data_IF_728510987223
#
_entry.id   IF_728510987223
#
_cell.length_a   1.000
_cell.length_b   1.000
_cell.length_c   1.000
_cell.angle_alpha   90.00
_cell.angle_beta   90.00
_cell.angle_gamma   90.00
#
_symmetry.space_group_name_H-M   'P 1'
#
loop_
_entity.id
_entity.type
_entity.pdbx_description
1 polymer ?
#
# COMPACT_ATOMS: atom_id res chain seq x y z
N UNK A 1 -18.08 -16.10 12.13
CA UNK A 1 -16.47 -15.34 11.52
C UNK A 1 -15.98 -15.65 10.47
N UNK A 2 -16.64 -15.23 9.30
CA UNK A 2 -15.61 -15.01 8.07
C UNK A 2 -14.49 -14.52 7.79
N UNK A 3 -13.64 -14.80 7.83
CA UNK A 3 -12.50 -14.13 7.47
C UNK A 3 -11.79 -14.29 6.15
N UNK A 4 -12.80 -13.04 5.56
CA UNK A 4 -12.48 -13.08 4.14
C UNK A 4 -11.07 -12.59 3.61
N UNK A 5 -10.34 -14.08 2.97
CA UNK A 5 -9.17 -13.57 2.65
C UNK A 5 -8.84 -12.42 1.20
N UNK A 6 -8.12 -11.48 2.15
CA UNK A 6 -7.51 -10.80 1.15
C UNK A 6 -6.70 -10.81 0.44
N UNK A 7 -6.92 -10.95 -0.90
CA UNK A 7 -6.16 -11.36 -1.72
C UNK A 7 -5.16 -9.99 -2.12
N UNK A 8 -4.03 -9.96 -1.37
CA UNK A 8 -2.76 -8.55 -1.60
C UNK A 8 -2.28 -9.14 -3.20
N UNK A 9 -3.04 -8.74 -4.20
CA UNK A 9 -2.32 -9.46 -5.83
C UNK A 9 -2.14 -8.02 -5.98
N UNK A 10 -2.26 -6.66 -5.07
CA UNK A 10 -1.57 -5.42 -6.20
C UNK A 10 -0.24 -4.67 -5.90
N UNK A 11 0.40 -5.35 -5.07
CA UNK A 11 1.80 -4.92 -4.55
C UNK A 11 2.94 -5.34 -5.46
N UNK A 12 2.91 -6.12 -6.57
CA UNK A 12 3.85 -6.39 -7.74
C UNK A 12 4.15 -5.75 -8.60
N UNK A 13 2.52 -5.02 -9.56
CA UNK A 13 2.77 -4.22 -10.29
C UNK A 13 2.86 -2.86 -10.20
N UNK A 14 3.39 -2.52 -8.72
CA UNK A 14 3.21 -1.36 -8.35
C UNK A 14 4.86 -0.20 -8.07
N UNK A 15 5.87 -1.64 -8.78
CA UNK A 15 6.92 -1.14 -9.53
C UNK A 15 6.63 -0.25 -10.85
N UNK A 16 6.52 -1.95 -11.82
CA UNK A 16 5.92 -1.41 -13.49
C UNK A 16 4.87 0.00 -13.23
N UNK A 17 4.12 0.32 -12.51
CA UNK A 17 3.80 1.31 -12.65
C UNK A 17 4.24 2.22 -12.44
N UNK A 18 5.77 2.17 -11.52
CA UNK A 18 6.59 3.16 -11.21
C UNK A 18 7.02 4.02 -12.70
N UNK A 19 7.55 3.14 -13.51
CA UNK A 19 7.61 3.79 -14.65
C UNK A 19 7.01 4.34 -15.39
N UNK A 20 5.95 4.51 -15.48
CA UNK A 20 4.50 5.35 -15.92
C UNK A 20 4.06 6.42 -15.21
N UNK A 21 3.98 6.40 -13.72
CA UNK A 21 3.87 7.21 -12.96
C UNK A 21 4.92 7.88 -13.00
N UNK A 22 6.11 8.21 -12.35
CA UNK A 22 6.99 9.06 -12.52
C UNK A 22 6.38 10.16 -13.46
N UNK A 23 7.04 9.80 -14.88
CA UNK A 23 6.93 11.00 -16.04
C UNK A 23 5.75 11.08 -16.11
N UNK A 24 4.31 10.58 -15.73
CA UNK A 24 2.92 11.01 -15.60
C UNK A 24 2.91 12.39 -14.27
N UNK A 25 3.35 12.40 -13.13
CA UNK A 25 3.50 12.87 -12.25
C UNK A 25 4.00 13.91 -11.68
N UNK A 26 5.32 13.61 -12.73
CA UNK A 26 6.22 14.72 -12.91
C UNK A 26 7.19 15.09 -14.26
N UNK A 27 6.20 15.75 -15.22
CA UNK A 27 6.33 16.06 -16.58
C UNK A 27 7.30 16.52 -16.66
N UNK A 28 7.62 17.49 -15.56
CA UNK A 28 9.15 18.89 -15.46
C UNK A 28 10.05 18.43 -15.11
N UNK A 29 9.76 16.80 -14.95
CA UNK A 29 11.56 16.53 -14.43
C UNK A 29 12.39 15.84 -15.65
N UNK A 30 13.19 16.24 -16.12
CA UNK A 30 14.07 15.74 -17.04
C UNK A 30 14.35 14.40 -16.43
N UNK A 31 14.56 14.05 -15.40
CA UNK A 31 14.97 12.82 -14.68
C UNK A 31 14.22 11.69 -14.54
N UNK A 32 12.59 12.24 -14.06
CA UNK A 32 11.26 11.40 -14.28
C UNK A 32 10.76 11.07 -15.05
N UNK A 33 10.95 11.63 -16.45
CA UNK A 33 10.51 11.47 -17.70
C UNK A 33 11.06 10.51 -18.19
N UNK A 34 12.51 9.90 -17.84
CA UNK A 34 13.48 9.28 -18.63
C UNK A 34 13.63 8.00 -18.12
N UNK A 35 12.63 7.87 -16.87
CA UNK A 35 12.64 7.00 -16.11
C UNK A 35 11.82 5.67 -16.38
N UNK A 36 12.93 4.86 -17.53
CA UNK A 36 12.07 3.80 -18.29
C UNK A 36 13.60 2.24 -17.86
N UNK A 37 13.04 1.12 -16.91
CA UNK A 37 13.48 -0.14 -16.80
C UNK A 37 13.27 -0.69 -17.94
N UNK A 38 14.25 -1.19 -18.48
CA UNK A 38 14.72 -2.15 -19.77
C UNK A 38 14.83 -3.11 -19.19
N UNK A 39 13.75 -4.15 -18.95
CA UNK A 39 13.85 -5.65 -18.84
C UNK A 39 14.17 -6.15 -17.01
N UNK A 40 13.29 -5.45 -16.45
CA UNK A 40 13.02 -5.90 -15.05
C UNK A 40 12.86 -7.59 -14.92
N UNK A 41 12.91 -8.18 -14.26
CA UNK A 41 12.58 -9.68 -13.45
C UNK A 41 11.90 -9.72 -12.19
N UNK A 42 11.17 -9.33 -12.00
CA UNK A 42 9.82 -9.06 -10.54
C UNK A 42 10.10 -10.95 -10.38
N UNK A 43 10.18 -11.00 -9.40
CA UNK A 43 9.80 -12.90 -8.81
C UNK A 43 9.50 -12.57 -7.75
N UNK A 44 7.65 -13.16 -6.83
CA UNK A 44 8.06 -13.42 -5.35
C UNK A 44 8.29 -14.67 -5.45
N UNK A 45 9.09 -14.06 -4.24
CA UNK A 45 10.46 -15.18 -3.47
C UNK A 45 9.55 -16.28 -2.45
N UNK A 46 9.13 -15.57 -1.32
CA UNK A 46 8.07 -16.24 -0.72
C UNK A 46 7.44 -15.06 0.15
N UNK A 47 6.36 -16.25 0.41
CA UNK A 47 4.76 -14.99 1.77
C UNK A 47 5.07 -16.14 2.82
N UNK A 48 4.61 -15.88 3.98
CA UNK A 48 4.77 -16.11 4.85
C UNK A 48 4.28 -15.17 6.03
N UNK A 49 3.52 -16.09 7.25
CA UNK A 49 3.17 -15.17 8.13
C UNK A 49 3.70 -15.89 8.99
N UNK A 50 4.37 -14.75 10.05
CA UNK A 50 5.82 -14.23 11.05
C UNK A 50 4.48 -14.46 12.26
N UNK A 51 5.19 -15.71 13.41
CA UNK A 51 4.53 -15.20 14.89
C UNK A 51 4.36 -13.32 15.45
N UNK A 52 5.84 -12.78 15.17
CA UNK A 52 6.00 -11.56 15.44
C UNK A 52 6.38 -11.07 14.46
N UNK A 53 6.05 -9.66 14.43
CA UNK A 53 6.72 -8.39 13.07
C UNK A 53 7.81 -8.09 13.77
N UNK A 54 9.18 -8.51 14.15
CA UNK A 54 10.13 -7.52 14.64
C UNK A 54 10.88 -7.85 13.85
N UNK A 55 11.56 -6.78 13.78
CA UNK A 55 12.91 -6.41 12.88
C UNK A 55 13.94 -7.84 12.49
N UNK A 56 14.11 -8.58 14.12
CA UNK A 56 14.96 -9.51 14.15
C UNK A 56 13.90 -10.39 12.53
N UNK A 57 13.38 -11.08 13.06
CA UNK A 57 12.41 -12.01 12.77
C UNK A 57 11.88 -11.57 10.92
N UNK A 58 12.02 -10.72 10.96
CA UNK A 58 12.15 -10.00 9.55
C UNK A 58 13.16 -10.70 8.83
N UNK A 59 14.19 -10.01 9.07
CA UNK A 59 15.51 -10.05 8.49
C UNK A 59 16.12 -11.72 8.27
N UNK A 60 15.85 -12.27 9.51
CA UNK A 60 15.84 -13.56 9.54
C UNK A 60 15.22 -14.19 8.59
N UNK A 61 13.70 -14.24 8.36
CA UNK A 61 13.07 -15.24 7.36
C UNK A 61 13.67 -14.49 5.75
N UNK A 62 13.83 -13.12 5.83
CA UNK A 62 14.29 -12.61 4.32
C UNK A 62 16.10 -13.56 3.87
N UNK A 63 16.49 -13.15 5.01
CA UNK A 63 18.13 -14.30 4.52
C UNK A 63 17.84 -15.47 4.58
N UNK A 64 17.05 -16.29 5.11
CA UNK A 64 16.95 -17.41 5.56
C UNK A 64 16.15 -18.08 3.72
N UNK A 65 15.03 -16.92 2.70
CA UNK A 65 14.42 -17.35 1.78
C UNK A 65 16.10 -16.58 0.70
N UNK A 66 16.83 -16.16 0.92
CA UNK A 66 17.84 -16.08 0.03
C UNK A 66 18.86 -17.39 0.26
N UNK A 67 19.25 -18.39 1.29
CA UNK A 67 20.01 -19.04 1.75
C UNK A 67 19.40 -20.27 0.60
N UNK A 68 17.67 -20.27 0.99
CA UNK A 68 17.08 -21.65 0.74
C UNK A 68 17.27 -21.64 -1.09
N UNK A 69 16.85 -20.72 -1.27
CA UNK A 69 16.94 -20.41 -2.97
C UNK A 69 18.30 -20.10 -3.76
N UNK A 70 19.26 -20.70 -2.98
CA UNK A 70 20.64 -20.25 -3.57
C UNK A 70 20.91 -18.75 -3.70
N UNK A 71 20.50 -17.78 -3.51
CA UNK A 71 20.67 -16.61 -4.06
C UNK A 71 22.17 -16.06 -3.12
N UNK A 72 22.84 -15.21 -3.31
CA UNK A 72 23.78 -14.51 -2.97
C UNK A 72 23.12 -13.72 -1.95
N UNK A 73 23.15 -13.60 -0.47
CA UNK A 73 22.79 -12.22 0.01
C UNK A 73 23.87 -11.10 -0.28
N UNK A 74 24.40 -11.58 -0.97
CA UNK A 74 25.74 -10.37 -0.83
C UNK A 74 25.53 -9.39 -2.25
N UNK A 75 24.35 -10.11 -3.10
CA UNK A 75 24.43 -9.28 -4.36
C UNK A 75 22.99 -8.72 -3.85
N UNK A 76 22.80 -8.54 -2.91
CA UNK A 76 21.34 -7.40 -2.56
C UNK A 76 21.87 -6.31 -2.18
N UNK A 77 21.92 -5.38 -3.14
CA UNK A 77 22.46 -3.90 -3.51
C UNK A 77 20.83 -3.06 -2.48
N UNK A 78 20.00 -3.48 -2.74
CA UNK A 78 18.64 -2.07 -2.13
C UNK A 78 17.94 -3.06 -1.49
N UNK A 79 17.72 -2.82 -0.39
CA UNK A 79 16.15 -2.81 0.61
C UNK A 79 14.77 -1.57 0.50
N UNK A 80 13.70 -2.10 -0.36
CA UNK A 80 12.89 -1.63 -0.40
C UNK A 80 11.47 -2.41 0.90
N UNK A 81 11.37 -0.79 1.22
CA UNK A 81 9.80 -1.34 2.49
C UNK A 81 9.27 0.28 2.60
N UNK A 82 8.26 -0.19 3.50
CA UNK A 82 7.55 0.96 3.90
C UNK A 82 7.91 1.87 4.81
N UNK A 83 7.87 3.09 5.42
CA UNK A 83 8.79 4.06 6.45
C UNK A 83 8.31 3.35 7.87
N UNK A 84 7.78 2.75 8.38
CA UNK A 84 7.60 2.36 9.41
C UNK A 84 8.74 1.91 9.96
N UNK A 85 8.94 2.00 11.85
CA UNK A 85 9.83 2.19 12.84
C UNK A 85 10.74 0.71 12.55
N UNK A 86 10.01 -0.30 12.25
CA UNK A 86 10.26 -1.71 12.13
C UNK A 86 11.29 -1.93 11.24
N UNK A 87 11.19 -1.08 10.20
CA UNK A 87 11.75 -1.25 8.77
C UNK A 87 12.94 0.15 8.98
N UNK A 88 12.45 1.02 9.42
CA UNK A 88 13.91 2.03 8.53
C UNK A 88 14.45 2.59 10.05
N UNK A 89 13.88 2.80 11.56
CA UNK A 89 14.00 3.06 12.77
C UNK A 89 13.54 4.77 12.79
N UNK A 90 12.51 4.59 12.54
CA UNK A 90 11.82 6.06 12.20
C UNK A 90 12.36 6.93 11.39
N UNK A 91 11.63 8.24 11.77
CA UNK A 91 11.95 9.93 11.01
C UNK A 91 13.50 9.63 10.98
N UNK A 92 13.93 10.03 12.26
CA UNK A 92 15.48 10.22 12.14
C UNK A 92 16.50 9.21 11.67
N UNK A 93 15.94 7.81 11.77
CA UNK A 93 16.85 6.58 11.03
C UNK A 93 18.11 6.39 12.16
N UNK A 94 17.92 6.86 13.51
CA UNK A 94 18.51 6.90 14.29
C UNK A 94 18.30 5.17 15.13
N UNK A 95 17.64 4.71 15.01
CA UNK A 95 17.33 3.17 15.87
C UNK A 95 18.16 2.06 14.41
N UNK A 96 19.35 1.32 15.60
CA UNK A 96 19.84 0.86 14.87
C UNK A 96 18.75 -0.75 14.91
N UNK A 97 17.16 -0.83 16.08
CA UNK A 97 16.80 -2.25 16.15
C UNK A 97 15.70 -2.00 15.09
N UNK A 98 16.29 -2.34 13.58
CA UNK A 98 15.25 -1.72 12.45
C UNK A 98 15.50 -3.17 11.44
N UNK A 99 14.73 -3.62 10.37
CA UNK A 99 15.41 -4.12 9.14
C UNK A 99 16.55 -4.28 8.49
N UNK A 100 16.37 -2.58 8.17
CA UNK A 100 17.39 -1.81 7.41
C UNK A 100 18.92 -2.54 7.94
N UNK A 101 19.08 -1.70 8.94
CA UNK A 101 20.50 -2.19 10.15
C UNK A 101 20.90 -3.22 10.08
N UNK A 102 20.07 -4.31 10.38
CA UNK A 102 20.37 -5.69 9.96
C UNK A 102 20.47 -5.99 8.90
N UNK A 103 20.05 -6.09 7.74
CA UNK A 103 20.56 -5.82 6.80
C UNK A 103 21.93 -5.63 6.13
N UNK A 104 22.32 -4.51 6.53
CA UNK A 104 23.36 -3.74 6.75
C UNK A 104 24.77 -4.01 7.25
N UNK A 105 24.34 -5.26 8.83
CA UNK A 105 25.21 -5.76 9.46
C UNK A 105 24.88 -7.30 8.95
N UNK A 106 23.99 -8.07 8.44
CA UNK A 106 23.96 -9.66 7.94
C UNK A 106 24.05 -9.95 6.39
N UNK A 107 23.99 -9.00 5.30
CA UNK A 107 23.68 -9.46 4.42
C UNK A 107 24.62 -8.55 3.59
N UNK A 108 24.11 -7.04 3.35
CA UNK A 108 25.82 -6.44 2.70
C UNK A 108 25.59 -4.89 3.19
N UNK A 109 26.96 -4.94 3.80
CA UNK A 109 27.22 -3.36 4.50
C UNK A 109 26.99 -2.74 3.41
N UNK A 110 26.97 -2.20 2.36
CA UNK A 110 26.94 -1.14 0.96
C UNK A 110 25.47 -1.53 0.64
N UNK A 111 24.16 -2.00 1.44
CA UNK A 111 23.12 -1.91 1.02
C UNK A 111 22.50 -0.77 1.08
N UNK A 112 21.33 -0.23 0.45
CA UNK A 112 21.11 0.89 0.11
C UNK A 112 19.41 0.88 0.59
N UNK A 113 18.78 1.67 1.52
CA UNK A 113 17.48 1.56 1.88
C UNK A 113 16.87 2.77 1.48
N UNK A 114 15.52 2.16 0.50
CA UNK A 114 14.53 3.02 -0.26
C UNK A 114 13.22 2.86 0.21
N UNK A 115 12.84 4.21 0.48
CA UNK A 115 11.45 4.20 1.25
C UNK A 115 10.38 3.76 0.35
N UNK A 116 9.39 3.20 0.72
CA UNK A 116 7.89 2.91 -0.33
C UNK A 116 7.05 4.27 -1.27
N UNK A 117 7.56 4.36 -2.38
CA UNK A 117 7.29 5.65 -2.87
C UNK A 117 5.98 5.81 -3.13
N UNK A 118 5.37 4.91 -2.70
CA UNK A 118 3.64 4.93 -2.90
C UNK A 118 3.59 5.79 -1.66
N UNK A 119 3.99 6.27 -0.49
CA UNK A 119 3.63 6.94 0.34
C UNK A 119 3.81 8.31 0.26
N UNK A 120 4.52 8.82 -1.58
CA UNK A 120 4.80 9.92 -1.47
C UNK A 120 3.63 10.34 -1.84
N UNK A 121 3.27 9.98 -3.09
CA UNK A 121 1.47 10.76 -3.69
C UNK A 121 0.16 10.07 -2.69
N UNK A 122 0.95 9.72 -1.64
CA UNK A 122 -0.30 9.20 -0.36
C UNK A 122 -0.37 10.43 0.67
N UNK A 123 0.82 10.66 0.88
CA UNK A 123 1.00 12.16 1.66
C UNK A 123 0.47 13.17 1.36
N UNK A 124 0.69 13.71 0.12
CA UNK A 124 -0.05 14.94 -0.86
C UNK A 124 -1.05 14.90 -0.94
N UNK A 125 -1.49 13.68 -1.05
CA UNK A 125 -3.43 13.64 -1.66
C UNK A 125 -3.86 13.61 -0.05
N UNK A 126 -3.04 13.17 1.23
CA UNK A 126 -3.74 13.39 2.68
C UNK A 126 -3.41 14.38 2.91
N UNK A 127 -2.48 15.38 2.40
CA UNK A 127 -2.45 16.57 3.08
C UNK A 127 -3.37 17.45 2.25
N UNK A 128 -3.27 17.41 0.86
CA UNK A 128 -4.72 18.27 0.31
C UNK A 128 -6.06 18.03 1.13
N UNK A 129 -6.31 16.70 1.10
CA UNK A 129 -7.83 16.20 1.85
C UNK A 129 -8.28 17.26 3.09
N UNK A 130 -6.87 17.16 3.80
CA UNK A 130 -7.52 18.14 5.47
C UNK A 130 -7.77 19.54 5.22
N UNK A 131 -7.17 20.02 4.12
CA UNK A 131 -7.61 21.71 3.53
C UNK A 131 -9.12 21.57 3.39
N UNK A 132 -10.07 20.28 2.92
CA UNK A 132 -11.49 20.76 2.55
C UNK A 132 -12.06 20.77 3.08
N UNK A 133 -13.13 21.53 3.18
CA UNK A 133 -14.49 21.91 4.36
C UNK A 133 -15.14 20.40 4.89
N UNK A 134 -14.54 19.62 4.12
CA UNK A 134 -15.45 17.95 4.26
C UNK A 134 -14.60 17.00 4.18
N UNK A 135 -14.63 16.51 5.53
CA UNK A 135 -13.95 14.67 5.81
C UNK A 135 -14.42 13.61 4.92
N UNK A 136 -13.51 13.57 3.71
CA UNK A 136 -14.20 12.40 2.71
C UNK A 136 -13.52 10.68 3.89
N UNK A 137 -12.99 10.53 4.12
CA UNK A 137 -12.77 9.67 5.65
C UNK A 137 -14.00 9.38 6.12
N UNK A 138 -14.32 10.55 6.79
CA UNK A 138 -15.77 10.24 7.88
C UNK A 138 -16.87 10.15 7.16
N UNK A 139 -17.01 11.19 5.91
CA UNK A 139 -18.19 10.85 5.35
C UNK A 139 -18.62 8.93 4.73
N UNK A 140 -17.21 8.64 4.35
CA UNK A 140 -17.09 6.85 3.91
C UNK A 140 -17.07 5.80 5.14
N UNK A 141 -16.53 6.32 6.11
CA UNK A 141 -17.11 5.71 7.34
C UNK A 141 -18.33 5.41 8.11
N UNK A 142 -19.01 6.86 8.21
CA UNK A 142 -20.45 6.84 7.75
C UNK A 142 -21.39 6.03 7.58
N UNK A 143 -21.46 6.81 5.91
CA UNK A 143 -22.13 5.51 5.12
C UNK A 143 -21.90 4.31 5.26
N UNK A 144 -20.62 3.48 5.19
CA UNK A 144 -20.36 2.55 5.22
C UNK A 144 -20.81 1.45 6.90
N UNK A 145 -21.05 2.56 7.91
CA UNK A 145 -21.43 2.26 9.17
C UNK A 145 -22.97 2.20 9.43
N UNK A 146 -23.41 3.13 8.58
CA UNK A 146 -25.30 3.20 8.02
C UNK A 146 -25.27 1.95 7.34
N UNK A 147 -24.95 2.06 5.89
CA UNK A 147 -25.03 0.91 4.82
C UNK A 147 -24.78 -0.12 4.56
N UNK A 148 -23.56 -0.41 4.83
CA UNK A 148 -22.69 -1.81 4.63
C UNK A 148 -23.10 -2.40 6.07
N UNK A 149 -22.74 -2.14 7.22
CA UNK A 149 -23.17 -3.10 8.38
C UNK A 149 -25.02 -3.99 8.45
N UNK A 150 -25.93 -3.12 8.01
CA UNK A 150 -27.13 -3.83 8.25
C UNK A 150 -27.90 -3.87 7.18
N UNK A 151 -28.20 -5.51 6.57
CA UNK A 151 -29.36 -5.36 5.68
C UNK A 151 -30.06 -5.15 5.80
N UNK A 152 -30.98 -4.72 6.57
CA UNK A 152 -32.55 -3.78 6.48
C UNK A 152 -31.69 -2.39 5.63
N UNK A 153 -30.86 -2.30 6.16
CA UNK A 153 -30.42 -0.76 5.15
C UNK A 153 -29.94 -0.81 3.92
N UNK A 154 -29.27 -1.73 3.83
CA UNK A 154 -28.77 -1.94 2.18
C UNK A 154 -29.72 -2.24 1.59
N UNK A 155 -30.63 -2.88 1.80
CA UNK A 155 -31.81 -3.39 0.44
C UNK A 155 -32.94 -2.26 0.91
N UNK A 156 -33.11 -1.37 2.01
CA UNK A 156 -33.54 0.28 1.51
C UNK A 156 -32.75 0.85 0.73
N UNK A 157 -31.20 1.27 0.47
CA UNK A 157 -30.58 1.70 -0.61
C UNK A 157 -30.55 0.68 -1.99
N UNK A 158 -31.10 -0.28 -1.98
CA UNK A 158 -30.95 -0.99 -3.05
C UNK A 158 -32.61 -0.54 -3.86
N UNK A 159 -33.79 -0.54 -3.10
CA UNK A 159 -34.85 0.18 -3.17
C UNK A 159 -34.67 1.68 -3.65
N UNK A 160 -33.95 2.51 -2.99
CA UNK A 160 -33.77 3.85 -3.50
C UNK A 160 -33.33 3.68 -4.87
N UNK A 161 -31.96 2.75 -5.09
CA UNK A 161 -31.08 2.72 -6.49
C UNK A 161 -31.95 2.42 -7.68
N UNK A 162 -32.95 1.65 -7.35
CA UNK A 162 -33.68 1.14 -8.56
C UNK A 162 -34.55 2.32 -9.18
N UNK A 163 -35.48 2.92 -7.32
CA UNK A 163 -36.16 3.97 -7.47
C UNK A 163 -35.55 5.56 -8.52
N UNK A 164 -34.85 5.66 -8.50
CA UNK A 164 -33.63 6.68 -9.57
C UNK A 164 -32.63 6.05 -10.51
N UNK A 165 -33.16 4.76 -10.70
CA UNK A 165 -32.55 3.92 -11.76
C UNK A 165 -30.56 4.29 -11.73
N UNK A 166 -30.61 3.91 -11.09
CA UNK A 166 -29.00 3.87 -10.86
C UNK A 166 -28.63 2.25 -10.45
N UNK A 167 -27.59 2.11 -11.25
CA UNK A 167 -27.08 0.35 -10.73
C UNK A 167 -26.18 0.13 -9.50
N UNK A 168 -27.47 -0.88 -8.55
CA UNK A 168 -26.42 -0.65 -7.01
C UNK A 168 -25.15 -1.50 -7.18
N UNK A 169 -24.20 -1.17 -6.17
CA UNK A 169 -23.36 -1.58 -5.91
C UNK A 169 -23.29 -1.07 -4.69
N UNK A 170 -22.47 -2.48 -3.62
CA UNK A 170 -22.40 -1.92 -1.94
C UNK A 170 -21.56 -1.13 -1.90
N UNK A 171 -21.52 -0.48 -0.46
CA UNK A 171 -20.74 0.59 -0.28
C UNK A 171 -19.43 0.09 0.50
N UNK A 172 -18.21 0.39 0.06
CA UNK A 172 -17.23 -0.43 0.42
C UNK A 172 -16.65 0.48 1.86
N UNK A 173 -15.88 -0.35 2.77
CA UNK A 173 -15.44 0.34 3.84
C UNK A 173 -14.06 1.04 2.89
N UNK A 174 -13.35 1.68 4.15
CA UNK A 174 -12.29 2.08 4.15
C UNK A 174 -11.42 1.94 5.58
N UNK A 175 -9.61 1.17 5.31
CA UNK A 175 -9.06 1.16 6.54
C UNK A 175 -7.67 2.26 6.31
N UNK A 176 -7.41 2.84 7.30
CA UNK A 176 -6.34 4.26 6.98
C UNK A 176 -5.16 3.52 6.75
N UNK A 177 -4.82 1.97 6.63
CA UNK A 177 -3.87 1.07 6.51
C UNK A 177 -3.94 1.02 5.28
N UNK A 178 -4.86 1.00 4.13
CA UNK A 178 -5.21 0.83 2.96
C UNK A 178 -5.45 2.02 2.29
N UNK A 179 -5.12 2.92 2.04
CA UNK A 179 -5.11 4.25 1.68
C UNK A 179 -5.51 4.13 0.27
N UNK A 180 -5.27 3.28 -0.90
CA UNK A 180 -6.05 3.27 -2.17
C UNK A 180 -7.51 2.87 -2.15
N UNK A 181 -7.95 2.45 -0.89
CA UNK A 181 -9.03 1.82 -0.57
C UNK A 181 -10.49 3.08 -0.97
N UNK A 182 -9.35 4.34 -0.04
CA UNK A 182 -10.34 5.43 0.33
C UNK A 182 -11.09 6.11 -1.45
N UNK A 183 -10.23 6.69 -2.29
CA UNK A 183 -10.49 6.94 -3.52
C UNK A 183 -11.59 5.81 -4.22
N UNK A 184 -11.57 4.58 -4.09
CA UNK A 184 -12.03 3.31 -4.68
C UNK A 184 -13.88 3.52 -3.76
N UNK A 185 -13.58 3.62 -2.38
CA UNK A 185 -14.92 3.80 -1.66
C UNK A 185 -15.66 5.39 -1.61
N UNK A 186 -14.71 6.57 -2.30
CA UNK A 186 -15.64 7.68 -2.72
C UNK A 186 -16.02 7.68 -4.32
N UNK A 187 -15.40 7.17 -4.95
CA UNK A 187 -15.84 6.45 -6.33
C UNK A 187 -17.30 5.69 -6.19
N UNK A 188 -16.98 4.90 -5.79
CA UNK A 188 -18.39 4.11 -5.34
C UNK A 188 -19.35 4.95 -4.84
N UNK A 189 -19.50 6.19 -3.66
CA UNK A 189 -20.53 6.40 -3.37
C UNK A 189 -21.52 7.71 -4.30
N UNK A 190 -20.07 8.23 -5.16
CA UNK A 190 -20.54 9.15 -6.67
C UNK A 190 -21.20 8.40 -6.95
N UNK A 191 -20.87 7.47 -7.86
CA UNK A 191 -21.56 6.33 -8.70
C UNK A 191 -23.11 6.41 -8.29
N UNK A 192 -23.41 5.82 -6.86
CA UNK A 192 -24.70 5.72 -6.28
C UNK A 192 -25.64 6.99 -5.89
N UNK A 193 -24.88 7.96 -5.98
CA UNK A 193 -25.60 9.61 -5.23
C UNK A 193 -25.27 10.57 -7.01
N UNK A 194 -25.00 9.87 -7.62
CA UNK A 194 -24.72 11.08 -8.84
C UNK A 194 -26.11 11.85 -9.55
#
# INVERSE_FOLDING_TARGET
MAFHTVHHHQSFSSNDCMDVLLPTVFPDSKTACKFSSVRIKCALLRVRFLPNQTSETIANFCRESFIKLGLDVKKCIAFGGDNTNTNFGGCLCISTNNVYSKFKESMNESIEGVGCPAHIPYNAAHTVANVLSADAEVIVAKLFSYFGIYTVRSEKLKDFCEFVSVQYASILSHSKTHWLSLMRAVERILRLFK
#
